data_IF_488697788323
#
_entry.id   IF_488697788323
#
_cell.length_a   1.000
_cell.length_b   1.000
_cell.length_c   1.000
_cell.angle_alpha   90.00
_cell.angle_beta   90.00
_cell.angle_gamma   90.00
#
_symmetry.space_group_name_H-M   'P 1'
#
loop_
_entity.id
_entity.type
_entity.pdbx_description
1 polymer ?
#
# COMPACT_ATOMS: atom_id res chain seq x y z
N UNK A 1 -3.78 56.78 -30.49
CA UNK A 1 -2.71 56.33 -29.89
C UNK A 1 -1.88 56.59 -30.72
N UNK A 2 -0.94 56.53 -29.87
CA UNK A 2 0.65 57.49 -30.25
C UNK A 2 1.40 56.46 -30.39
N UNK A 3 2.41 56.67 -31.28
CA UNK A 3 3.70 55.86 -31.84
C UNK A 3 3.96 54.93 -30.93
N UNK A 4 4.68 56.01 -29.33
CA UNK A 4 5.47 55.48 -28.40
C UNK A 4 4.55 54.60 -27.44
N UNK A 5 3.36 54.54 -27.63
CA UNK A 5 2.35 53.37 -26.93
C UNK A 5 2.41 52.23 -27.42
N UNK A 6 2.24 52.73 -29.03
CA UNK A 6 2.37 51.20 -29.34
C UNK A 6 3.45 50.25 -29.15
N UNK A 7 4.59 51.32 -29.57
CA UNK A 7 6.02 51.07 -28.91
C UNK A 7 6.37 50.31 -27.67
N UNK A 8 5.78 50.78 -27.09
CA UNK A 8 5.77 50.07 -25.53
C UNK A 8 4.77 49.08 -24.80
N UNK A 9 3.28 48.91 -25.25
CA UNK A 9 2.76 48.14 -25.77
C UNK A 9 3.39 46.33 -26.18
N UNK A 10 4.11 47.21 -27.56
CA UNK A 10 4.21 45.26 -27.81
C UNK A 10 5.72 44.99 -27.23
N UNK A 11 6.41 46.30 -26.58
CA UNK A 11 7.91 45.66 -25.62
C UNK A 11 7.02 44.62 -24.55
N UNK A 12 6.06 45.29 -23.99
CA UNK A 12 5.61 44.73 -22.92
C UNK A 12 4.87 43.15 -22.96
N UNK A 13 4.34 43.27 -24.54
CA UNK A 13 3.72 41.82 -24.56
C UNK A 13 4.96 40.90 -25.18
N UNK A 14 5.98 41.33 -25.56
CA UNK A 14 7.12 40.36 -25.91
C UNK A 14 7.52 40.13 -24.60
N UNK A 15 7.81 40.71 -23.87
CA UNK A 15 8.18 40.65 -22.13
C UNK A 15 7.27 39.40 -21.83
N UNK A 16 6.25 39.29 -21.41
CA UNK A 16 4.87 38.47 -21.40
C UNK A 16 5.07 37.32 -22.03
N UNK A 17 5.63 37.21 -23.00
CA UNK A 17 5.71 36.40 -23.94
C UNK A 17 6.67 35.61 -23.79
N UNK A 18 7.87 36.07 -23.42
CA UNK A 18 9.03 35.42 -22.72
C UNK A 18 8.89 35.01 -22.01
N UNK A 19 8.04 35.57 -20.54
CA UNK A 19 7.60 34.90 -19.34
C UNK A 19 6.84 33.24 -19.81
N UNK A 20 5.77 33.48 -20.58
CA UNK A 20 4.89 32.26 -20.43
C UNK A 20 5.81 31.23 -21.24
N UNK A 21 6.79 31.61 -22.29
CA UNK A 21 7.86 30.33 -22.93
C UNK A 21 8.51 29.61 -21.43
N UNK A 22 9.15 30.36 -21.32
CA UNK A 22 9.67 29.68 -19.91
C UNK A 22 8.94 28.99 -18.62
N UNK A 23 7.93 29.58 -18.71
CA UNK A 23 7.40 28.58 -17.64
C UNK A 23 6.60 27.45 -18.07
N UNK A 24 6.18 27.25 -19.15
CA UNK A 24 5.27 26.43 -19.70
C UNK A 24 5.59 24.90 -20.03
N UNK A 25 6.98 25.09 -20.04
CA UNK A 25 8.01 23.67 -19.61
C UNK A 25 8.12 23.18 -18.51
N UNK A 26 8.23 24.01 -17.34
CA UNK A 26 8.06 23.83 -16.22
C UNK A 26 6.76 23.30 -15.54
N UNK A 27 6.01 24.14 -16.27
CA UNK A 27 4.96 23.15 -15.68
C UNK A 27 4.84 21.72 -16.59
N UNK A 28 4.69 21.49 -17.46
CA UNK A 28 4.77 19.85 -18.40
C UNK A 28 6.17 19.25 -17.44
N UNK A 29 7.03 19.84 -16.90
CA UNK A 29 8.37 18.81 -16.36
C UNK A 29 7.60 18.48 -15.08
N UNK A 30 6.48 19.29 -14.18
CA UNK A 30 6.23 19.19 -13.21
C UNK A 30 4.94 17.92 -13.09
N UNK A 31 4.23 18.34 -14.14
CA UNK A 31 2.72 17.35 -14.40
C UNK A 31 3.40 15.67 -14.61
N UNK A 32 4.40 15.99 -15.04
CA UNK A 32 5.41 14.31 -15.63
C UNK A 32 5.70 13.69 -14.24
N UNK A 33 6.21 14.67 -13.20
CA UNK A 33 6.24 14.35 -12.14
C UNK A 33 5.23 13.99 -11.15
N UNK A 34 4.29 14.67 -11.42
CA UNK A 34 2.70 13.96 -10.36
C UNK A 34 2.73 12.51 -11.48
N UNK A 35 2.59 12.65 -12.79
CA UNK A 35 1.98 11.30 -13.34
C UNK A 35 2.68 10.27 -12.59
N UNK A 36 4.59 10.60 -13.10
CA UNK A 36 5.57 9.44 -12.56
C UNK A 36 5.09 8.78 -10.87
N UNK A 37 4.38 9.89 -10.22
CA UNK A 37 4.09 9.96 -8.54
C UNK A 37 3.02 8.84 -8.05
N UNK A 38 1.94 9.35 -9.06
CA UNK A 38 0.56 8.80 -9.29
C UNK A 38 0.91 7.08 -10.23
N UNK A 39 1.47 6.72 -10.80
CA UNK A 39 1.92 5.42 -11.25
C UNK A 39 2.54 4.74 -10.01
N UNK A 40 3.54 5.47 -8.99
CA UNK A 40 4.26 4.71 -7.81
C UNK A 40 2.97 4.42 -6.88
N UNK A 41 2.33 5.29 -6.99
CA UNK A 41 1.02 5.26 -5.51
C UNK A 41 0.35 3.37 -6.46
N UNK A 42 -0.33 3.54 -7.39
CA UNK A 42 -0.54 2.85 -8.38
C UNK A 42 -0.10 1.31 -8.10
N UNK A 43 1.19 1.23 -8.11
CA UNK A 43 1.80 0.27 -7.89
C UNK A 43 2.18 -0.64 -6.73
N UNK A 44 1.79 0.57 -5.82
CA UNK A 44 2.61 0.29 -4.43
C UNK A 44 1.40 -0.33 -3.53
N UNK A 45 0.14 0.32 -4.00
CA UNK A 45 -1.64 -0.10 -4.20
C UNK A 45 -1.88 -1.69 -4.59
N UNK A 46 -1.33 -2.22 -5.13
CA UNK A 46 -1.57 -3.16 -6.05
C UNK A 46 -0.79 -4.36 -5.21
N UNK A 47 1.18 -4.05 -4.69
CA UNK A 47 1.32 -4.37 -3.98
C UNK A 47 1.25 -4.87 -2.77
N UNK A 48 0.31 -3.48 -2.23
CA UNK A 48 -0.30 -4.03 -0.56
C UNK A 48 -1.87 -5.09 -0.74
N UNK A 49 -2.22 -4.51 -2.06
CA UNK A 49 -3.86 -5.81 -2.25
C UNK A 49 -3.08 -7.05 -2.20
N UNK A 50 -2.18 -7.35 -2.75
CA UNK A 50 -1.78 -8.53 -2.96
C UNK A 50 -0.95 -9.17 -1.65
N UNK A 51 -0.68 -8.91 -1.00
CA UNK A 51 0.39 -8.96 0.47
C UNK A 51 -1.07 -9.29 1.41
N UNK A 52 -2.43 -8.56 1.11
CA UNK A 52 -3.00 -8.80 1.59
C UNK A 52 -3.95 -9.71 1.38
N UNK A 53 -3.87 -10.00 0.36
CA UNK A 53 -4.61 -11.32 -0.45
C UNK A 53 -3.75 -12.61 0.19
N UNK A 54 -2.63 -12.59 0.52
CA UNK A 54 -1.76 -13.88 0.81
C UNK A 54 -2.12 -13.66 2.40
N UNK A 55 -2.58 -13.09 2.87
CA UNK A 55 -2.69 -13.06 4.39
C UNK A 55 -4.31 -13.02 4.86
N UNK A 56 -4.93 -12.91 4.05
CA UNK A 56 -6.49 -12.86 4.30
C UNK A 56 -6.86 -14.69 4.60
N UNK A 57 -6.88 -15.39 4.14
CA UNK A 57 -6.69 -16.90 4.20
C UNK A 57 -6.41 -17.15 6.10
N UNK A 58 -5.53 -16.98 6.33
CA UNK A 58 -5.04 -17.14 7.79
C UNK A 58 -5.70 -16.47 8.86
N UNK A 59 -6.60 -15.26 8.42
CA UNK A 59 -7.67 -14.69 9.26
C UNK A 59 -8.92 -15.27 8.97
N UNK A 60 -8.70 -15.64 7.91
CA UNK A 60 -10.90 -16.19 7.17
C UNK A 60 -10.55 -17.50 7.68
N UNK A 61 -9.97 -17.71 8.20
CA UNK A 61 -9.95 -19.85 8.72
C UNK A 61 -10.97 -19.45 9.54
N UNK A 62 -12.29 -20.57 9.30
CA UNK A 62 -13.09 -20.43 10.49
C UNK A 62 -12.22 -21.34 11.97
N UNK A 63 -13.18 -21.04 12.88
CA UNK A 63 -12.80 -21.25 14.00
C UNK A 63 -12.34 -23.02 13.82
N UNK A 64 -12.81 -23.85 13.60
CA UNK A 64 -13.13 -25.43 13.22
C UNK A 64 -11.89 -25.74 12.96
N UNK A 65 -11.82 -24.80 11.59
CA UNK A 65 -10.50 -25.29 10.68
C UNK A 65 -9.38 -25.30 11.68
N UNK A 66 -9.34 -23.57 12.14
CA UNK A 66 -8.10 -23.56 13.03
C UNK A 66 -7.91 -24.31 14.22
N UNK A 67 -8.80 -24.98 14.68
CA UNK A 67 -8.55 -26.08 15.78
C UNK A 67 -8.00 -26.96 15.50
N UNK A 68 -8.70 -27.80 14.19
CA UNK A 68 -8.26 -28.83 13.43
C UNK A 68 -6.48 -29.01 12.82
N UNK A 69 -5.85 -27.76 12.51
CA UNK A 69 -5.27 -27.28 12.34
C UNK A 69 -4.24 -27.08 13.77
N UNK A 70 -4.45 -27.06 14.73
CA UNK A 70 -3.25 -26.57 16.10
C UNK A 70 -3.77 -28.25 16.48
N UNK A 71 -4.88 -28.78 16.75
CA UNK A 71 -4.81 -30.31 17.05
C UNK A 71 -3.78 -31.44 16.32
N UNK A 72 -3.77 -31.22 15.00
CA UNK A 72 -2.56 -32.04 14.27
C UNK A 72 -0.64 -31.56 14.81
N UNK A 73 -0.79 -30.33 14.83
CA UNK A 73 0.33 -29.72 15.51
C UNK A 73 0.62 -30.16 16.60
N UNK A 74 -0.13 -30.07 17.28
CA UNK A 74 0.20 -30.52 18.62
C UNK A 74 0.04 -32.49 19.22
N UNK A 75 -0.28 -33.05 18.29
CA UNK A 75 -0.29 -34.38 18.10
C UNK A 75 0.50 -34.84 16.98
N UNK A 76 1.06 -34.08 16.46
CA UNK A 76 2.27 -34.52 15.25
C UNK A 76 3.37 -35.72 16.57
N UNK A 77 4.49 -36.36 15.35
CA UNK A 77 5.51 -37.06 16.24
C UNK A 77 6.45 -36.16 16.80
N UNK A 78 6.72 -35.10 15.94
CA UNK A 78 7.43 -33.87 16.53
C UNK A 78 7.22 -32.95 17.61
N UNK A 79 5.93 -33.16 17.87
CA UNK A 79 4.83 -31.91 18.23
C UNK A 79 6.14 -31.59 19.87
N UNK A 80 6.30 -30.37 19.99
CA UNK A 80 6.67 -29.76 21.56
C UNK A 80 5.68 -28.66 22.07
N UNK A 81 5.82 -28.47 23.17
CA UNK A 81 4.52 -27.97 24.00
C UNK A 81 4.90 -25.79 23.61
N UNK A 82 6.09 -25.83 23.40
CA UNK A 82 6.09 -24.85 22.93
C UNK A 82 5.65 -23.98 21.38
N UNK A 83 5.52 -25.55 20.59
CA UNK A 83 4.75 -25.30 19.66
C UNK A 83 3.29 -24.37 19.65
N UNK A 84 2.54 -25.03 20.70
CA UNK A 84 1.74 -24.34 21.04
C UNK A 84 1.46 -22.82 21.90
N UNK A 85 2.46 -22.53 22.17
CA UNK A 85 2.35 -21.42 22.28
C UNK A 85 2.90 -20.54 21.33
N UNK A 86 3.70 -21.20 20.54
CA UNK A 86 3.93 -20.57 19.04
C UNK A 86 2.75 -19.88 18.13
N UNK A 87 1.96 -21.22 18.17
CA UNK A 87 0.64 -20.44 17.69
C UNK A 87 0.05 -19.56 18.05
N UNK A 88 -0.13 -19.82 19.13
CA UNK A 88 -0.81 -18.55 20.66
C UNK A 88 -0.50 -17.61 20.16
N UNK A 89 0.79 -17.77 20.02
CA UNK A 89 1.53 -15.74 19.41
C UNK A 89 0.93 -15.12 18.32
N UNK A 90 0.41 -16.07 17.36
CA UNK A 90 0.29 -15.45 15.98
C UNK A 90 -0.55 -14.17 15.85
N UNK A 91 -1.67 -14.63 16.04
CA UNK A 91 -2.90 -13.75 16.26
C UNK A 91 -4.24 -13.71 17.51
N UNK A 92 -5.55 -12.96 17.67
CA UNK A 92 -5.95 -13.01 18.67
C UNK A 92 -6.56 -14.07 18.27
N UNK A 93 -7.31 -14.66 16.73
CA UNK A 93 -8.36 -15.60 16.80
C UNK A 93 -7.43 -17.63 16.94
N UNK A 94 -5.98 -17.15 16.22
CA UNK A 94 -5.05 -18.44 16.72
C UNK A 94 -5.12 -18.78 18.26
N UNK A 95 -5.06 -17.43 18.78
CA UNK A 95 -4.89 -17.72 20.42
C UNK A 95 -5.97 -18.16 21.23
N UNK A 96 -6.77 -17.62 20.51
CA UNK A 96 -8.62 -18.33 20.83
C UNK A 96 -8.65 -19.61 20.77
N UNK A 97 -8.55 -20.19 19.70
CA UNK A 97 -8.76 -21.42 18.90
C UNK A 97 -7.88 -22.78 19.62
N UNK A 98 -6.37 -21.85 19.99
CA UNK A 98 -5.45 -22.58 20.77
C UNK A 98 -5.87 -23.30 22.13
N UNK A 99 -6.07 -22.16 22.70
CA UNK A 99 -6.80 -22.21 24.12
C UNK A 99 -8.11 -22.91 24.38
N UNK A 100 -9.21 -22.64 23.39
CA UNK A 100 -10.63 -23.61 23.04
C UNK A 100 -10.56 -24.50 22.65
N UNK A 101 -9.56 -25.12 22.38
CA UNK A 101 -9.83 -26.66 21.45
C UNK A 101 -8.82 -27.46 22.59
N UNK A 102 -9.57 -27.94 23.77
CA UNK A 102 -9.41 -29.22 25.01
C UNK A 102 -8.33 -30.28 24.01
N UNK A 103 -8.38 -30.74 22.92
CA UNK A 103 -7.57 -32.27 22.32
C UNK A 103 -6.79 -31.57 21.90
N UNK A 104 -5.93 -30.05 21.75
CA UNK A 104 -4.62 -30.11 21.64
C UNK A 104 -3.32 -29.85 22.90
N UNK A 105 -3.81 -30.15 24.25
CA UNK A 105 -3.57 -30.40 25.45
C UNK A 105 -3.47 -31.67 26.11
#
# INVERSE_FOLDING_TARGET
PTRTEMATTRALISSHKEVIRDVEPMIQALEGQIEALHASISRVRVDIAEKKALIAPVRRLPFDILAEIIVAAATAPTADVRQLRTLASVCRSWRDATLRTPRAW
#
